data_IF_251270408136
#
_entry.id   IF_251270408136
#
_cell.length_a   1.000
_cell.length_b   1.000
_cell.length_c   1.000
_cell.angle_alpha   90.00
_cell.angle_beta   90.00
_cell.angle_gamma   90.00
#
_symmetry.space_group_name_H-M   'P 1'
#
loop_
_entity.id
_entity.type
_entity.pdbx_description
1 polymer ?
#
# COMPACT_ATOMS: atom_id res chain seq x y z
N UNK A 1 0.73 -24.99 -25.19
CA UNK A 1 1.20 -23.86 -24.50
C UNK A 1 2.11 -22.98 -24.39
N UNK A 2 2.04 -22.09 -25.19
CA UNK A 2 3.31 -20.83 -25.08
C UNK A 2 3.72 -20.78 -24.22
N UNK A 3 4.81 -20.68 -22.69
CA UNK A 3 4.99 -19.98 -22.21
C UNK A 3 4.93 -18.51 -22.26
N UNK A 4 4.49 -17.51 -21.20
CA UNK A 4 4.80 -15.99 -21.55
C UNK A 4 5.68 -15.63 -21.28
N UNK A 5 6.06 -14.59 -22.48
CA UNK A 5 7.23 -13.77 -22.74
C UNK A 5 7.73 -13.47 -21.07
N UNK A 6 7.10 -12.76 -20.35
CA UNK A 6 6.85 -12.01 -18.69
C UNK A 6 7.52 -13.38 -17.94
N UNK A 7 7.91 -14.64 -18.15
CA UNK A 7 8.62 -15.59 -17.18
C UNK A 7 9.59 -15.78 -17.67
N UNK A 8 10.52 -14.84 -17.50
CA UNK A 8 11.59 -14.96 -17.52
C UNK A 8 12.58 -15.66 -16.18
N UNK A 9 11.70 -16.59 -15.19
CA UNK A 9 12.03 -17.05 -14.24
C UNK A 9 12.12 -18.45 -14.13
N UNK A 10 12.65 -19.10 -13.16
CA UNK A 10 13.33 -20.73 -12.94
C UNK A 10 11.79 -21.52 -13.23
N UNK A 11 10.59 -21.08 -12.80
CA UNK A 11 9.53 -21.46 -12.40
C UNK A 11 8.25 -22.15 -13.89
N UNK A 12 9.21 -21.56 -15.05
CA UNK A 12 8.44 -21.64 -16.45
C UNK A 12 8.08 -23.32 -16.33
N UNK A 13 8.77 -23.87 -16.03
CA UNK A 13 9.30 -25.68 -16.59
C UNK A 13 8.12 -26.27 -15.80
N UNK A 14 7.30 -25.43 -14.67
CA UNK A 14 6.74 -25.70 -13.49
C UNK A 14 4.98 -25.48 -14.17
N UNK A 15 4.80 -24.39 -14.42
CA UNK A 15 3.95 -23.96 -15.42
C UNK A 15 3.03 -23.05 -14.55
N UNK A 16 2.15 -22.03 -14.42
CA UNK A 16 1.43 -21.29 -14.01
C UNK A 16 1.33 -22.05 -12.76
N UNK A 17 1.46 -21.09 -11.76
CA UNK A 17 0.76 -21.28 -10.32
C UNK A 17 -0.49 -21.37 -9.92
N UNK A 18 -1.54 -22.26 -10.36
CA UNK A 18 -3.00 -22.19 -10.15
C UNK A 18 -3.20 -22.65 -8.32
N UNK A 19 -3.93 -21.75 -8.15
CA UNK A 19 -4.52 -21.78 -6.59
C UNK A 19 -5.90 -22.02 -6.83
N UNK A 20 -6.90 -22.72 -6.18
CA UNK A 20 -7.70 -22.46 -6.03
C UNK A 20 -8.81 -21.60 -5.70
N UNK A 21 -8.97 -20.51 -6.79
CA UNK A 21 -9.63 -19.33 -5.79
C UNK A 21 -11.34 -19.63 -5.92
N UNK A 22 -12.43 -18.68 -5.45
CA UNK A 22 -13.57 -18.67 -5.62
C UNK A 22 -13.83 -17.96 -6.65
N UNK A 23 -13.79 -18.33 -7.99
CA UNK A 23 -14.00 -17.55 -9.30
C UNK A 23 -15.32 -17.28 -9.41
N UNK A 24 -16.24 -16.53 -9.11
CA UNK A 24 -17.67 -16.39 -9.97
C UNK A 24 -17.62 -15.07 -11.12
N UNK A 25 -18.10 -16.65 -12.03
CA UNK A 25 -18.06 -15.72 -13.74
C UNK A 25 -18.58 -14.28 -13.61
N UNK A 26 -18.31 -13.22 -14.14
CA UNK A 26 -18.95 -12.07 -14.56
C UNK A 26 -19.87 -11.88 -15.41
N UNK A 27 -21.16 -11.74 -14.65
CA UNK A 27 -22.30 -11.71 -15.49
C UNK A 27 -22.64 -10.37 -15.81
N UNK A 28 -22.54 -9.88 -17.46
CA UNK A 28 -22.76 -8.75 -18.08
C UNK A 28 -24.03 -8.14 -17.27
N UNK A 29 -23.41 -7.15 -17.07
CA UNK A 29 -24.57 -5.92 -16.21
C UNK A 29 -24.81 -6.43 -14.63
N UNK A 30 -24.23 -7.01 -14.17
CA UNK A 30 -24.04 -7.37 -12.80
C UNK A 30 -22.98 -6.93 -12.05
N UNK A 31 -22.85 -6.48 -10.83
CA UNK A 31 -21.36 -5.89 -10.48
C UNK A 31 -21.00 -7.22 -9.73
N UNK A 32 -19.85 -7.66 -10.27
CA UNK A 32 -19.22 -8.41 -9.42
C UNK A 32 -18.74 -8.15 -8.18
N UNK A 33 -19.08 -9.24 -6.73
CA UNK A 33 -18.59 -8.93 -5.82
C UNK A 33 -16.82 -9.42 -5.98
N UNK A 34 -15.31 -7.86 -5.02
CA UNK A 34 -14.44 -8.40 -5.21
C UNK A 34 -14.51 -9.77 -4.50
N UNK A 35 -13.32 -10.49 -4.75
CA UNK A 35 -12.66 -12.05 -4.48
C UNK A 35 -11.66 -11.39 -3.64
N UNK A 36 -11.81 -11.94 -2.37
CA UNK A 36 -10.35 -11.85 -1.44
C UNK A 36 -9.92 -13.08 -1.78
N UNK A 37 -8.45 -12.50 -1.44
CA UNK A 37 -7.31 -13.45 -2.03
C UNK A 37 -5.66 -13.40 -0.68
N UNK A 38 -5.39 -14.24 -0.41
CA UNK A 38 -4.21 -14.47 0.12
C UNK A 38 -3.16 -14.76 -0.47
N UNK A 39 -3.74 -15.17 -1.70
CA UNK A 39 -3.03 -16.19 -2.75
C UNK A 39 -1.78 -15.37 -3.57
N UNK A 40 -0.95 -14.81 -2.94
CA UNK A 40 -0.13 -13.37 -3.71
C UNK A 40 0.87 -14.37 -5.17
N UNK A 41 1.17 -15.58 -4.41
CA UNK A 41 1.75 -16.29 -5.56
C UNK A 41 1.15 -16.83 -6.95
N UNK A 42 0.07 -16.62 -6.99
CA UNK A 42 -0.99 -17.37 -8.07
C UNK A 42 -0.53 -16.67 -9.32
N UNK A 43 -1.00 -17.17 -10.28
CA UNK A 43 -0.70 -16.56 -11.81
C UNK A 43 -1.87 -15.83 -12.20
N UNK A 44 -2.02 -15.09 -13.08
CA UNK A 44 -3.09 -13.75 -13.61
C UNK A 44 -3.16 -14.68 -14.73
N UNK A 45 -4.11 -15.47 -15.20
CA UNK A 45 -4.77 -16.32 -15.90
C UNK A 45 -5.98 -15.25 -17.02
N UNK A 46 -5.70 -15.37 -18.29
CA UNK A 46 -6.87 -14.87 -19.03
C UNK A 46 -8.28 -15.04 -18.87
N UNK A 47 -8.73 -15.89 -17.99
CA UNK A 47 -10.02 -16.09 -17.42
C UNK A 47 -10.44 -15.21 -16.41
N UNK A 48 -9.50 -14.16 -15.86
CA UNK A 48 -9.30 -13.24 -14.68
C UNK A 48 -9.68 -11.88 -15.01
N UNK A 49 -9.65 -11.40 -16.68
CA UNK A 49 -9.38 -10.40 -17.23
C UNK A 49 -11.29 -9.53 -16.78
N UNK A 50 -11.28 -8.25 -16.13
CA UNK A 50 -12.73 -7.95 -15.89
C UNK A 50 -13.15 -8.76 -14.74
N UNK A 51 -12.36 -9.18 -13.90
CA UNK A 51 -12.66 -9.45 -12.24
C UNK A 51 -12.11 -8.64 -11.25
N UNK A 52 -12.29 -8.09 -9.61
CA UNK A 52 -11.69 -7.38 -9.23
C UNK A 52 -11.53 -8.12 -7.93
N UNK A 53 -10.19 -8.31 -7.55
CA UNK A 53 -9.62 -9.04 -6.55
C UNK A 53 -9.00 -8.22 -5.54
N UNK A 54 -9.54 -8.46 -3.86
CA UNK A 54 -9.20 -7.57 -2.75
C UNK A 54 -7.80 -8.96 -2.26
N UNK A 55 -6.26 -8.41 -2.65
CA UNK A 55 -5.35 -8.69 -2.37
C UNK A 55 -4.71 -8.63 -1.53
N UNK A 56 -4.40 -9.24 -0.27
CA UNK A 56 -4.11 -8.91 1.07
C UNK A 56 -2.47 -8.78 0.87
N UNK A 57 -1.85 -7.49 1.60
CA UNK A 57 -0.87 -6.90 1.54
C UNK A 57 0.00 -7.27 3.16
N UNK A 58 -0.43 -7.73 3.96
CA UNK A 58 0.31 -8.67 5.16
C UNK A 58 -0.83 -7.72 6.53
N UNK A 59 -1.76 -6.46 6.32
CA UNK A 59 -1.94 -5.62 7.21
C UNK A 59 -4.09 -5.62 6.41
N UNK A 60 -4.25 -5.28 5.19
CA UNK A 60 -5.24 -4.68 4.45
C UNK A 60 -5.07 -5.52 2.96
N UNK A 61 -6.52 -5.48 2.46
CA UNK A 61 -7.21 -5.99 1.35
C UNK A 61 -7.07 -4.80 0.14
N UNK A 62 -6.34 -4.99 -0.87
CA UNK A 62 -6.03 -3.92 -1.88
C UNK A 62 -6.82 -4.73 -2.93
N UNK A 63 -8.33 -3.71 -3.56
CA UNK A 63 -8.89 -4.26 -4.34
C UNK A 63 -7.87 -3.39 -5.69
N UNK A 64 -8.16 -4.30 -7.18
CA UNK A 64 -7.26 -4.55 -8.14
C UNK A 64 -8.68 -5.36 -9.34
N UNK A 65 -8.63 -3.97 -10.16
CA UNK A 65 -9.55 -4.86 -11.44
C UNK A 65 -8.42 -5.36 -12.00
N UNK A 66 -8.35 -6.34 -13.23
CA UNK A 66 -7.37 -7.42 -13.86
C UNK A 66 -7.78 -6.44 -15.45
N UNK A 67 -6.58 -6.22 -15.68
CA UNK A 67 -6.35 -5.81 -17.26
C UNK A 67 -6.18 -6.68 -17.82
N UNK A 68 -5.53 -7.17 -19.45
CA UNK A 68 -5.66 -7.71 -20.37
C UNK A 68 -4.13 -7.94 -19.95
N UNK A 69 -3.08 -6.63 -20.27
CA UNK A 69 -2.14 -6.44 -19.75
C UNK A 69 -1.34 -7.23 -18.73
N UNK A 70 -2.21 -7.15 -17.50
CA UNK A 70 -1.62 -8.11 -16.52
C UNK A 70 -1.46 -9.94 -16.23
N UNK A 71 -1.88 -10.33 -17.63
CA UNK A 71 -2.01 -11.76 -18.03
C UNK A 71 -0.84 -12.76 -17.57
N UNK A 72 -0.76 -13.43 -17.05
CA UNK A 72 0.67 -14.26 -16.39
C UNK A 72 1.56 -13.51 -15.80
N UNK A 73 1.44 -12.12 -15.09
CA UNK A 73 1.98 -11.68 -13.82
C UNK A 73 1.39 -11.95 -12.57
N UNK A 74 2.02 -12.06 -11.60
CA UNK A 74 1.64 -12.37 -10.27
C UNK A 74 0.78 -11.19 -9.49
N UNK A 75 -0.26 -12.41 -8.70
CA UNK A 75 -1.34 -11.29 -7.86
C UNK A 75 -0.63 -9.97 -7.28
N UNK A 76 0.63 -11.02 -6.29
CA UNK A 76 1.17 -9.82 -5.88
C UNK A 76 2.01 -9.40 -5.57
N UNK A 77 1.81 -9.10 -7.47
CA UNK A 77 2.88 -7.56 -7.90
C UNK A 77 2.36 -6.41 -7.78
N UNK A 78 0.49 -6.43 -8.06
CA UNK A 78 -0.35 -5.40 -7.71
C UNK A 78 -0.59 -4.96 -6.32
N UNK A 79 -0.02 -5.47 -5.24
CA UNK A 79 -0.47 -5.15 -3.95
C UNK A 79 1.25 -5.12 -3.29
N UNK A 80 1.48 -4.00 -3.27
CA UNK A 80 2.89 -3.52 -2.76
C UNK A 80 3.28 -3.45 -0.83
N UNK A 81 3.96 -4.46 -0.02
CA UNK A 81 3.87 -5.24 1.11
C UNK A 81 4.56 -3.39 1.97
N UNK A 82 5.61 -2.84 1.33
CA UNK A 82 6.20 -2.00 2.05
C UNK A 82 5.89 -0.73 1.62
N UNK A 83 6.12 0.40 2.21
CA UNK A 83 5.93 1.58 1.83
C UNK A 83 7.33 2.04 1.48
N UNK A 84 7.27 3.02 -0.10
CA UNK A 84 8.13 3.62 -0.71
C UNK A 84 9.07 4.64 0.52
N UNK A 85 10.32 4.26 0.74
CA UNK A 85 11.01 5.06 0.61
C UNK A 85 11.50 6.34 1.04
N UNK A 86 11.40 7.23 1.82
CA UNK A 86 11.70 8.62 1.17
C UNK A 86 12.33 9.47 3.03
N UNK A 87 13.57 9.79 2.26
CA UNK A 87 14.04 10.84 2.99
C UNK A 87 13.61 12.09 3.37
N UNK A 88 13.59 12.01 4.56
CA UNK A 88 13.10 13.36 5.61
C UNK A 88 14.41 14.23 5.23
N UNK A 89 13.77 15.31 4.69
CA UNK A 89 14.82 16.51 4.92
C UNK A 89 14.75 17.00 5.92
N UNK A 90 15.85 16.98 7.23
CA UNK A 90 15.73 18.17 8.45
C UNK A 90 16.04 19.27 7.57
N UNK A 91 15.54 20.67 8.67
CA UNK A 91 15.15 22.12 7.86
C UNK A 91 16.94 22.37 9.15
N UNK A 92 17.36 22.90 8.14
CA UNK A 92 18.60 23.74 8.43
C UNK A 92 18.24 24.85 9.37
N UNK A 93 18.34 24.37 10.67
CA UNK A 93 18.52 25.86 12.00
C UNK A 93 20.13 25.70 12.00
N UNK A 94 20.41 26.73 10.92
CA UNK A 94 21.82 27.69 11.16
C UNK A 94 23.03 26.66 11.67
N UNK A 95 24.23 25.91 11.26
CA UNK A 95 25.17 26.01 11.18
C UNK A 95 26.17 24.24 10.58
N UNK A 96 26.80 24.91 9.66
CA UNK A 96 27.27 24.04 8.56
C UNK A 96 28.03 22.90 9.27
N UNK A 97 27.59 21.99 8.95
CA UNK A 97 27.60 20.93 9.28
C UNK A 97 27.00 19.69 8.38
N UNK A 98 27.33 18.79 7.63
CA UNK A 98 26.43 18.07 6.68
C UNK A 98 26.63 17.26 7.56
N UNK A 99 24.78 15.96 7.01
CA UNK A 99 25.05 14.68 7.22
C UNK A 99 25.22 14.07 8.43
N UNK A 100 24.17 13.39 9.06
CA UNK A 100 24.12 11.90 9.44
C UNK A 100 23.08 11.49 8.89
N UNK A 101 22.68 10.47 8.31
CA UNK A 101 21.70 9.95 8.24
C UNK A 101 21.33 9.21 9.03
N UNK A 102 20.23 9.31 10.17
CA UNK A 102 20.17 7.84 10.84
C UNK A 102 18.35 7.35 10.22
N UNK A 103 19.20 5.69 10.15
CA UNK A 103 17.81 5.12 9.62
C UNK A 103 16.75 5.15 10.90
N UNK A 104 15.67 5.43 10.90
CA UNK A 104 14.47 5.17 11.41
C UNK A 104 13.15 4.19 11.43
N UNK A 105 13.68 3.58 12.15
CA UNK A 105 12.07 2.52 11.81
C UNK A 105 10.89 2.95 12.28
N UNK A 106 10.36 3.62 11.87
CA UNK A 106 8.64 3.68 11.25
C UNK A 106 7.97 2.98 12.33
N UNK A 107 7.34 2.55 13.25
CA UNK A 107 6.57 2.43 13.98
C UNK A 107 5.24 3.69 13.90
N UNK A 108 3.84 3.13 13.42
CA UNK A 108 3.06 3.41 12.88
C UNK A 108 2.47 5.02 12.80
N UNK A 109 1.99 5.51 11.69
CA UNK A 109 1.02 6.61 12.17
C UNK A 109 -0.32 6.51 12.79
N UNK A 110 -0.75 7.17 14.00
CA UNK A 110 -1.71 7.39 14.06
C UNK A 110 -2.18 8.76 13.74
N UNK A 111 -3.08 9.13 13.06
CA UNK A 111 -3.49 10.08 12.48
C UNK A 111 -4.61 10.87 13.23
N UNK A 112 -3.89 11.79 13.88
CA UNK A 112 -5.01 12.94 14.24
C UNK A 112 -4.37 13.98 13.52
N UNK A 113 -4.79 14.57 12.66
CA UNK A 113 -4.97 15.84 11.98
C UNK A 113 -5.65 17.23 12.92
N UNK A 114 -4.80 17.49 14.08
CA UNK A 114 -5.74 18.93 14.65
C UNK A 114 -4.87 19.85 13.78
N UNK A 115 -6.42 20.73 12.96
CA UNK A 115 -6.04 21.85 11.91
C UNK A 115 -5.21 22.33 12.99
N UNK A 116 -3.99 23.38 12.13
CA UNK A 116 -3.37 24.51 12.82
C UNK A 116 -3.49 25.19 13.32
N UNK A 117 -5.10 26.15 13.60
CA UNK A 117 -6.32 26.46 14.46
C UNK A 117 -6.21 26.14 15.47
N UNK A 118 -5.75 24.61 16.25
CA UNK A 118 -6.51 24.02 17.43
C UNK A 118 -5.22 24.71 18.63
N UNK A 119 -3.63 24.30 17.87
CA UNK A 119 -2.61 24.42 18.56
C UNK A 119 -2.53 25.57 18.89
N UNK A 120 -2.63 26.90 18.11
CA UNK A 120 -2.75 28.36 18.46
C UNK A 120 -3.41 28.62 19.52
N UNK A 121 -4.94 28.44 19.45
CA UNK A 121 -6.01 27.96 20.93
C UNK A 121 -5.40 27.48 21.86
N UNK A 122 -4.48 26.21 22.22
CA UNK A 122 -3.75 25.60 23.24
C UNK A 122 -2.82 26.48 23.86
N UNK A 123 -1.82 27.17 22.78
CA UNK A 123 -0.76 27.88 23.37
C UNK A 123 -1.30 29.17 24.00
N UNK A 124 -2.30 30.24 23.31
CA UNK A 124 -2.84 30.72 24.18
C UNK A 124 -3.34 30.89 25.08
N UNK A 125 -3.68 29.90 25.76
CA UNK A 125 -4.25 29.36 26.91
C UNK A 125 -3.61 29.01 28.02
N UNK A 126 -2.22 28.38 27.66
CA UNK A 126 -1.27 28.20 28.20
C UNK A 126 -0.57 29.35 28.91
N UNK A 127 -0.19 30.77 28.14
CA UNK A 127 -0.06 32.04 28.59
C UNK A 127 -0.65 32.71 29.13
N UNK A 128 -1.95 33.10 29.44
CA UNK A 128 -2.70 33.35 29.82
C UNK A 128 -3.13 32.80 31.48
N UNK A 129 -3.00 31.72 31.43
CA UNK A 129 -2.67 30.82 32.67
C UNK A 129 -1.57 31.09 33.57
N UNK A 130 -0.33 31.52 32.93
CA UNK A 130 0.74 31.59 33.24
C UNK A 130 0.96 33.02 34.48
N UNK A 131 0.00 34.16 32.93
CA UNK A 131 0.30 35.33 33.49
C UNK A 131 -0.59 35.94 34.43
N UNK A 132 -1.52 34.75 35.17
CA UNK A 132 -2.72 35.08 36.25
C UNK A 132 -1.65 34.03 37.60
N UNK A 133 -0.67 33.66 37.73
CA UNK A 133 -0.10 33.13 38.64
C UNK A 133 1.48 34.12 38.90
N UNK A 134 1.55 35.08 38.35
CA UNK A 134 2.56 36.00 38.46
C UNK A 134 2.02 37.30 39.26
N UNK A 135 0.43 37.38 39.29
CA UNK A 135 -0.13 38.95 40.20
C UNK A 135 -0.45 38.53 41.54
#
# INVERSE_FOLDING_TARGET
MFPSKVLLARSVWKGPNIVPLPIVKAVPGVRTQPIRTQARSATILPNFVGLTFEIHNGKVYNEVTITEDMVGHKLGEFSATRKRFTYKQMGNEDSGTAMAVYFSRNHANDYKNVTAEESLQLHGRITAQASSIEA
#
